data_IF_476444138984
#
_entry.id   IF_476444138984
#
_cell.length_a   1.000
_cell.length_b   1.000
_cell.length_c   1.000
_cell.angle_alpha   90.00
_cell.angle_beta   90.00
_cell.angle_gamma   90.00
#
_symmetry.space_group_name_H-M   'P 1'
#
loop_
_entity.id
_entity.type
_entity.pdbx_description
1 polymer ?
#
# COMPACT_ATOMS: atom_id res chain seq x y z
N UNK A 1 24.04 17.46 -55.82
CA UNK A 1 24.88 17.52 -57.98
C UNK A 1 26.23 16.40 -57.68
N UNK A 2 26.15 15.57 -58.59
CA UNK A 2 25.62 14.24 -59.06
C UNK A 2 25.61 13.13 -58.72
N UNK A 3 24.65 12.29 -59.31
CA UNK A 3 24.77 11.48 -60.78
C UNK A 3 25.19 9.77 -60.06
N UNK A 4 24.49 8.89 -59.97
CA UNK A 4 24.24 7.67 -60.84
C UNK A 4 24.87 6.64 -61.13
N UNK A 5 24.77 5.68 -61.21
CA UNK A 5 24.80 4.90 -62.54
C UNK A 5 24.02 3.22 -62.13
N UNK A 6 23.18 2.42 -62.21
CA UNK A 6 22.69 1.43 -63.08
C UNK A 6 23.26 0.46 -64.21
N UNK A 7 23.57 -0.53 -63.96
CA UNK A 7 23.04 -1.80 -65.30
C UNK A 7 23.18 -2.97 -64.54
N UNK A 8 22.15 -3.54 -64.62
CA UNK A 8 21.37 -4.39 -65.29
C UNK A 8 22.18 -6.04 -66.28
N UNK A 9 21.81 -6.78 -66.29
CA UNK A 9 22.30 -7.76 -66.96
C UNK A 9 21.39 -9.13 -66.66
N UNK A 10 20.49 -9.65 -67.45
CA UNK A 10 19.77 -10.73 -67.90
C UNK A 10 20.26 -12.08 -67.92
N UNK A 11 20.35 -12.72 -67.86
CA UNK A 11 19.41 -14.13 -68.63
C UNK A 11 19.80 -15.73 -68.14
N UNK A 12 18.60 -16.33 -68.40
CA UNK A 12 18.86 -17.48 -68.70
C UNK A 12 19.01 -18.92 -69.20
N UNK A 13 18.24 -19.79 -68.65
CA UNK A 13 18.15 -21.46 -68.83
C UNK A 13 18.13 -22.35 -67.90
N UNK A 14 17.02 -22.73 -67.46
CA UNK A 14 16.04 -24.01 -68.05
C UNK A 14 17.18 -25.23 -67.26
N UNK A 15 16.42 -25.88 -66.44
CA UNK A 15 15.74 -27.24 -66.30
C UNK A 15 15.42 -27.96 -65.06
N UNK A 16 14.18 -28.41 -65.27
CA UNK A 16 13.12 -29.68 -64.56
C UNK A 16 14.42 -30.64 -64.20
N UNK A 17 13.78 -31.18 -62.90
CA UNK A 17 13.56 -32.50 -62.48
C UNK A 17 12.79 -32.25 -60.75
N UNK A 18 11.91 -33.17 -60.78
CA UNK A 18 11.25 -33.51 -59.61
C UNK A 18 11.21 -33.83 -58.25
N UNK A 19 10.10 -33.18 -57.42
CA UNK A 19 10.40 -33.26 -55.93
C UNK A 19 10.28 -34.52 -55.26
N UNK A 20 10.83 -34.70 -54.09
CA UNK A 20 9.40 -35.19 -53.40
C UNK A 20 9.29 -34.85 -51.60
N UNK A 21 8.54 -34.73 -51.29
CA UNK A 21 8.25 -34.44 -49.86
C UNK A 21 8.13 -33.62 -49.25
N UNK A 22 6.41 -33.12 -48.59
CA UNK A 22 6.26 -32.13 -47.35
C UNK A 22 6.54 -33.06 -46.61
N UNK A 23 7.60 -32.30 -45.43
CA UNK A 23 8.12 -32.50 -44.16
C UNK A 23 6.75 -31.91 -43.46
N UNK A 24 5.54 -31.88 -42.83
CA UNK A 24 4.81 -31.48 -42.10
C UNK A 24 5.53 -31.27 -40.75
N UNK A 25 5.67 -30.17 -40.58
CA UNK A 25 6.19 -29.19 -39.75
C UNK A 25 5.10 -29.59 -38.18
N UNK A 26 5.59 -29.49 -36.91
CA UNK A 26 4.73 -29.55 -35.91
C UNK A 26 3.38 -29.23 -36.09
N UNK A 27 2.35 -29.24 -35.78
CA UNK A 27 0.98 -28.51 -35.71
C UNK A 27 0.95 -28.34 -33.88
N UNK A 28 1.59 -27.08 -34.03
CA UNK A 28 1.20 -26.29 -32.50
C UNK A 28 -0.30 -26.43 -32.02
N UNK A 29 -0.63 -27.43 -31.73
CA UNK A 29 -1.80 -27.88 -30.70
C UNK A 29 -2.12 -26.19 -30.49
N UNK A 30 -3.69 -25.55 -30.39
CA UNK A 30 -3.95 -24.55 -29.59
C UNK A 30 -4.10 -24.85 -28.08
N UNK A 31 -3.31 -24.31 -27.09
CA UNK A 31 -2.77 -24.20 -25.75
C UNK A 31 -4.28 -24.14 -25.46
N UNK A 32 -4.72 -25.64 -24.19
CA UNK A 32 -5.88 -25.61 -24.15
C UNK A 32 -6.14 -24.75 -23.04
N UNK A 33 -7.36 -23.52 -23.68
CA UNK A 33 -7.79 -22.88 -22.44
C UNK A 33 -8.62 -23.88 -21.45
N UNK A 34 -7.77 -23.33 -20.07
CA UNK A 34 -8.67 -23.92 -18.93
C UNK A 34 -10.05 -23.74 -18.30
N UNK A 35 -10.33 -24.67 -18.54
CA UNK A 35 -11.66 -24.50 -17.87
C UNK A 35 -12.04 -23.96 -16.57
N UNK A 36 -12.72 -22.76 -16.31
CA UNK A 36 -12.95 -21.72 -15.48
C UNK A 36 -13.49 -22.64 -14.05
N UNK A 37 -12.32 -22.53 -13.25
CA UNK A 37 -12.53 -23.04 -11.99
C UNK A 37 -13.88 -23.33 -11.62
N UNK A 38 -14.16 -23.94 -10.55
CA UNK A 38 -15.80 -24.14 -9.74
C UNK A 38 -15.40 -23.83 -8.62
N UNK A 39 -16.10 -23.82 -7.84
CA UNK A 39 -16.19 -23.59 -6.11
C UNK A 39 -16.99 -22.64 -5.47
N UNK A 40 -16.94 -22.50 -4.71
CA UNK A 40 -17.60 -21.53 -3.68
C UNK A 40 -17.29 -19.96 -4.33
N UNK A 41 -17.98 -19.09 -4.14
CA UNK A 41 -17.30 -17.30 -4.56
C UNK A 41 -16.24 -17.20 -2.97
N UNK A 42 -15.33 -16.00 -3.91
CA UNK A 42 -14.67 -15.49 -3.22
C UNK A 42 -14.72 -13.96 -3.80
N UNK A 43 -15.38 -12.91 -2.96
CA UNK A 43 -15.98 -11.36 -3.42
C UNK A 43 -13.97 -10.73 -3.03
N UNK A 44 -13.52 -9.93 -3.67
CA UNK A 44 -12.79 -9.10 -3.48
C UNK A 44 -13.43 -7.59 -3.32
N UNK A 45 -13.16 -6.61 -2.49
CA UNK A 45 -13.56 -5.54 -2.13
C UNK A 45 -11.89 -4.65 -1.91
N UNK A 46 -11.76 -3.51 -2.74
CA UNK A 46 -10.75 -2.77 -2.26
C UNK A 46 -11.43 -1.83 -1.34
N UNK A 47 -10.15 -1.20 -0.78
CA UNK A 47 -10.23 0.05 0.44
C UNK A 47 -10.65 1.16 -0.18
N UNK A 48 -9.69 1.27 -1.01
CA UNK A 48 -9.65 2.17 -2.11
C UNK A 48 -11.01 2.84 -2.69
N UNK A 49 -11.13 3.71 -2.92
CA UNK A 49 -12.01 4.65 -3.84
C UNK A 49 -11.83 4.70 -5.40
N UNK A 50 -12.16 4.98 -6.64
CA UNK A 50 -11.85 5.36 -7.80
C UNK A 50 -11.73 6.25 -7.99
N UNK A 51 -10.75 7.45 -8.56
CA UNK A 51 -10.24 8.17 -8.71
C UNK A 51 -10.05 8.96 -7.18
N UNK A 52 -9.68 8.88 -6.13
CA UNK A 52 -9.12 8.98 -5.17
C UNK A 52 -7.49 9.60 -4.97
N UNK A 53 -7.37 10.36 -4.13
CA UNK A 53 -5.75 10.73 -4.12
C UNK A 53 -5.67 10.34 -2.19
N UNK A 54 -4.55 9.61 -2.20
CA UNK A 54 -3.83 9.34 -1.05
C UNK A 54 -2.43 9.94 -0.81
N UNK A 55 -2.09 9.63 0.41
CA UNK A 55 -0.22 9.75 0.77
C UNK A 55 0.50 8.89 0.23
N UNK A 56 1.91 8.99 0.17
CA UNK A 56 2.63 8.36 -0.55
C UNK A 56 2.57 6.82 0.35
N UNK A 57 2.69 7.13 1.40
CA UNK A 57 2.66 5.84 2.37
C UNK A 57 1.33 4.55 2.19
N UNK A 58 0.04 5.16 1.20
CA UNK A 58 -0.83 4.11 1.35
C UNK A 58 -0.64 2.70 0.57
N UNK A 59 -0.70 1.85 1.19
CA UNK A 59 -0.96 0.07 0.04
C UNK A 59 -2.54 0.15 -0.73
N UNK A 60 -2.34 -0.45 -1.73
CA UNK A 60 -3.91 -0.88 -1.96
C UNK A 60 -4.00 -2.31 -1.46
N UNK A 61 -5.35 -2.19 -0.57
CA UNK A 61 -5.56 -2.80 -0.03
C UNK A 61 -7.23 -3.82 -0.26
N UNK A 62 -7.13 -5.31 -0.62
CA UNK A 62 -8.21 -6.01 -0.94
C UNK A 62 -8.76 -6.54 0.06
N UNK A 63 -9.97 -6.59 0.84
CA UNK A 63 -10.52 -7.77 1.04
C UNK A 63 -11.25 -8.34 0.58
N UNK A 64 -11.11 -9.89 0.99
CA UNK A 64 -11.41 -11.38 0.45
C UNK A 64 -12.74 -11.64 1.59
N UNK A 65 -13.86 -11.75 0.91
CA UNK A 65 -14.94 -12.28 1.66
C UNK A 65 -14.66 -13.82 2.52
N UNK A 66 -13.51 -14.47 1.77
CA UNK A 66 -13.03 -15.81 2.11
C UNK A 66 -12.03 -15.98 2.91
N UNK A 67 -11.44 -17.18 3.68
CA UNK A 67 -9.94 -17.19 3.86
C UNK A 67 -9.72 -18.49 2.50
N UNK A 68 -8.63 -17.51 1.83
CA UNK A 68 -8.20 -18.76 0.59
C UNK A 68 -6.79 -19.26 1.16
N UNK A 69 -6.64 -20.34 0.26
CA UNK A 69 -5.14 -21.13 1.11
C UNK A 69 -4.28 -21.02 -0.24
N UNK A 70 -4.49 -20.59 -1.13
CA UNK A 70 -3.36 -20.18 -2.51
C UNK A 70 -4.18 -18.79 -3.30
N UNK A 71 -3.00 -18.12 -3.26
CA UNK A 71 -2.65 -16.06 -3.51
C UNK A 71 -2.10 -16.61 -4.57
N UNK A 72 -1.35 -17.31 -5.06
CA UNK A 72 -0.41 -17.54 -6.62
C UNK A 72 -1.50 -16.99 -7.81
N UNK A 73 -2.56 -17.40 -8.39
CA UNK A 73 -3.68 -16.86 -9.33
C UNK A 73 -4.15 -15.93 -8.82
N UNK A 74 -4.03 -15.37 -7.60
CA UNK A 74 -5.03 -13.55 -7.20
C UNK A 74 -3.49 -12.85 -7.58
N UNK A 75 -2.26 -12.93 -7.32
CA UNK A 75 -0.93 -12.46 -7.65
C UNK A 75 -0.31 -12.20 -9.33
N UNK A 76 -0.82 -13.45 -9.65
CA UNK A 76 -0.42 -13.40 -10.97
C UNK A 76 -1.67 -12.57 -11.87
N UNK A 77 -2.79 -12.69 -11.56
CA UNK A 77 -3.90 -11.79 -11.86
C UNK A 77 -3.98 -10.09 -11.97
N UNK A 78 -2.92 -10.10 -11.20
CA UNK A 78 -2.52 -8.39 -10.19
C UNK A 78 -1.81 -7.77 -11.93
N UNK A 79 -2.46 -6.31 -12.61
CA UNK A 79 -1.00 -6.00 -13.22
C UNK A 79 -1.40 -4.40 -12.08
N UNK A 80 -0.30 -3.70 -12.27
CA UNK A 80 -0.14 -2.21 -11.40
C UNK A 80 0.90 -1.66 -12.04
N UNK A 81 0.10 -0.28 -12.37
CA UNK A 81 1.17 0.52 -13.52
C UNK A 81 1.31 1.85 -12.72
N UNK A 82 2.37 2.86 -12.39
CA UNK A 82 2.48 4.06 -11.95
C UNK A 82 3.23 5.03 -13.12
N UNK A 83 1.85 5.92 -13.45
CA UNK A 83 2.11 7.09 -14.48
C UNK A 83 2.62 6.24 -15.72
N UNK A 84 1.38 4.98 -16.17
CA UNK A 84 1.43 4.18 -16.68
C UNK A 84 2.76 3.13 -17.49
N UNK A 85 4.03 3.31 -16.60
CA UNK A 85 4.99 2.52 -16.36
C UNK A 85 4.68 1.28 -15.59
N UNK A 86 4.64 -0.61 -15.53
CA UNK A 86 4.59 -1.27 -14.73
C UNK A 86 5.36 -1.02 -13.42
N UNK A 87 4.45 -1.20 -12.55
CA UNK A 87 5.47 -0.80 -11.24
C UNK A 87 5.31 -2.50 -10.71
N UNK A 88 6.91 -2.25 -10.17
CA UNK A 88 7.52 -4.02 -9.24
C UNK A 88 7.26 -3.61 -8.01
N UNK A 89 6.06 -4.49 -7.88
CA UNK A 89 5.28 -4.63 -6.08
C UNK A 89 4.68 -6.23 -5.87
N UNK A 90 4.54 -6.18 -4.35
CA UNK A 90 3.87 -7.49 -4.16
C UNK A 90 2.98 -7.96 -3.06
N UNK A 91 1.85 -8.78 -2.93
CA UNK A 91 0.58 -8.70 -2.55
C UNK A 91 1.40 -9.29 -1.03
N UNK A 92 1.19 -9.02 0.18
CA UNK A 92 1.03 -9.12 1.47
C UNK A 92 -0.12 -9.72 2.20
N UNK A 93 -0.30 -11.04 2.49
CA UNK A 93 -1.73 -11.21 2.96
C UNK A 93 -1.64 -11.49 4.24
N UNK A 94 -2.57 -11.16 5.08
CA UNK A 94 -2.77 -11.15 6.62
C UNK A 94 -4.17 -11.19 7.17
N UNK A 95 -4.44 -11.79 8.56
CA UNK A 95 -6.23 -11.40 8.90
C UNK A 95 -6.29 -10.19 8.87
N UNK A 96 -7.83 -9.97 8.74
CA UNK A 96 -8.30 -8.89 8.44
C UNK A 96 -8.27 -8.32 9.68
N UNK A 97 -7.72 -7.30 10.06
CA UNK A 97 -7.68 -6.35 11.39
C UNK A 97 -9.29 -5.61 12.02
N UNK A 98 -9.88 -5.20 11.05
CA UNK A 98 -11.08 -4.13 11.22
C UNK A 98 -12.11 -4.89 11.12
N UNK A 99 -12.54 -5.90 9.80
CA UNK A 99 -13.67 -6.32 9.34
C UNK A 99 -14.19 -7.65 9.49
N UNK A 100 -14.88 -8.02 10.30
CA UNK A 100 -15.46 -9.11 10.61
C UNK A 100 -16.03 -10.14 9.65
N UNK A 101 -16.82 -9.54 8.36
CA UNK A 101 -17.09 -9.66 6.98
C UNK A 101 -16.19 -10.27 6.09
N UNK A 102 -14.72 -9.96 6.70
CA UNK A 102 -13.68 -10.31 5.71
C UNK A 102 -12.81 -11.19 6.27
N UNK A 103 -12.70 -11.66 6.63
CA UNK A 103 -11.40 -12.35 7.21
C UNK A 103 -10.24 -12.26 6.91
N UNK A 104 -9.55 -12.19 5.85
CA UNK A 104 -8.77 -11.77 5.30
C UNK A 104 -8.61 -10.55 4.35
N UNK A 105 -7.18 -10.39 4.47
CA UNK A 105 -6.86 -8.87 4.15
C UNK A 105 -5.46 -8.97 2.95
N UNK A 106 -5.36 -8.13 1.99
CA UNK A 106 -3.80 -8.18 1.30
C UNK A 106 -3.40 -6.57 1.02
N UNK A 107 -2.41 -6.37 1.29
CA UNK A 107 -2.02 -5.90 1.18
C UNK A 107 -1.17 -5.18 -0.35
N UNK A 108 -1.06 -4.01 -1.60
CA UNK A 108 0.30 -4.13 -2.25
C UNK A 108 0.92 -3.46 -2.08
N UNK A 109 2.09 -3.08 -1.85
CA UNK A 109 2.67 -1.78 -2.25
C UNK A 109 4.23 -2.13 -2.89
N UNK A 110 5.03 -1.33 -3.55
CA UNK A 110 6.28 -1.41 -3.78
C UNK A 110 7.41 -1.63 -2.73
N UNK A 111 8.62 -1.84 -2.90
CA UNK A 111 9.56 -1.67 -2.14
C UNK A 111 9.68 -0.39 -1.21
N UNK A 112 9.88 0.69 -2.18
CA UNK A 112 9.67 2.02 -1.62
C UNK A 112 8.13 2.73 -1.27
N UNK A 113 8.28 3.94 -1.00
CA UNK A 113 6.30 4.57 -0.97
C UNK A 113 6.22 5.05 -2.16
N UNK A 114 5.48 4.85 -2.63
CA UNK A 114 4.75 5.33 -3.85
C UNK A 114 5.57 6.76 -4.55
N UNK A 115 5.71 7.10 -5.58
CA UNK A 115 6.21 8.93 -6.12
C UNK A 115 5.21 9.78 -5.76
N UNK A 116 5.73 10.47 -5.22
CA UNK A 116 4.62 11.87 -4.81
C UNK A 116 4.21 12.24 -6.62
N UNK A 117 2.71 13.26 -6.88
CA UNK A 117 2.13 13.23 -7.96
C UNK A 117 2.12 12.46 -8.61
N UNK A 118 1.78 10.95 -8.83
CA UNK A 118 1.76 10.02 -9.30
C UNK A 118 0.28 9.54 -9.78
N UNK A 119 0.00 8.81 -10.65
CA UNK A 119 -1.37 8.22 -11.34
C UNK A 119 -0.81 6.69 -11.00
N UNK A 120 -2.08 5.81 -10.35
CA UNK A 120 -1.65 4.36 -9.92
C UNK A 120 -2.70 3.66 -10.41
N UNK A 121 -2.53 2.81 -11.60
CA UNK A 121 -3.72 1.88 -12.02
C UNK A 121 -3.74 0.76 -11.29
N UNK A 122 -4.18 -0.33 -10.67
CA UNK A 122 -4.52 -1.41 -10.65
C UNK A 122 -5.25 -2.38 -11.61
N UNK A 123 -5.13 -3.38 -12.29
CA UNK A 123 -5.84 -4.46 -12.71
C UNK A 123 -5.45 -5.69 -11.69
N UNK A 124 -7.04 -6.09 -11.28
CA UNK A 124 -6.98 -7.30 -10.75
C UNK A 124 -8.22 -8.31 -11.91
N UNK A 125 -7.59 -8.62 -12.60
CA UNK A 125 -8.24 -9.71 -13.70
C UNK A 125 -8.79 -11.70 -12.95
N UNK A 126 -9.40 -11.27 -11.67
CA UNK A 126 -9.07 -12.58 -10.87
C UNK A 126 -10.40 -13.15 -10.92
N UNK A 127 -11.71 -13.04 -11.59
CA UNK A 127 -12.52 -13.74 -12.41
C UNK A 127 -12.23 -14.97 -12.42
N UNK A 128 -12.87 -16.25 -11.95
CA UNK A 128 -12.86 -17.13 -12.52
C UNK A 128 -11.85 -18.10 -12.40
N UNK A 129 -10.77 -16.93 -11.64
CA UNK A 129 -9.15 -17.77 -11.06
C UNK A 129 -9.36 -18.62 -9.84
N UNK A 130 -8.95 -19.86 -9.90
CA UNK A 130 -8.71 -20.37 -8.12
C UNK A 130 -7.97 -20.01 -6.74
N UNK A 131 -8.65 -19.85 -6.36
CA UNK A 131 -8.81 -19.33 -4.75
C UNK A 131 -8.40 -20.48 -3.98
N UNK A 132 -8.12 -21.70 -4.37
CA UNK A 132 -7.86 -22.90 -3.61
C UNK A 132 -8.61 -24.05 -3.75
N UNK A 133 -8.56 -24.66 -3.11
CA UNK A 133 -9.29 -26.01 -3.31
C UNK A 133 -10.73 -25.91 -3.00
N UNK A 134 -12.13 -25.55 -4.09
CA UNK A 134 -12.97 -25.60 -3.99
C UNK A 134 -13.32 -24.20 -4.03
N UNK A 135 -12.63 -23.22 -3.99
CA UNK A 135 -13.30 -21.45 -4.07
C UNK A 135 -12.58 -21.13 -5.65
N UNK A 136 -13.73 -20.10 -5.80
CA UNK A 136 -13.03 -19.33 -7.01
C UNK A 136 -13.48 -17.76 -6.76
N UNK A 137 -12.28 -17.06 -7.30
CA UNK A 137 -12.69 -15.77 -7.61
C UNK A 137 -14.08 -15.02 -8.32
N UNK A 138 -15.27 -14.51 -7.68
CA UNK A 138 -15.99 -14.44 -8.56
C UNK A 138 -16.13 -12.48 -9.17
N UNK A 139 -15.15 -11.77 -9.13
CA UNK A 139 -14.84 -10.59 -9.46
C UNK A 139 -13.73 -10.39 -9.66
N UNK A 140 -13.20 -9.28 -11.28
CA UNK A 140 -12.40 -8.79 -11.23
C UNK A 140 -12.59 -7.43 -10.61
N UNK A 141 -11.27 -6.52 -10.62
CA UNK A 141 -11.45 -5.05 -10.05
C UNK A 141 -10.39 -4.41 -10.74
N UNK A 142 -11.14 -3.18 -10.99
CA UNK A 142 -9.87 -2.17 -11.56
C UNK A 142 -9.76 -0.40 -10.56
N UNK A 143 -8.94 0.06 -10.47
CA UNK A 143 -8.57 1.25 -9.52
C UNK A 143 -7.73 1.93 -10.51
N UNK A 144 -8.30 3.49 -10.27
CA UNK A 144 -7.66 4.66 -10.44
C UNK A 144 -7.48 5.31 -9.44
N UNK A 145 -5.94 5.69 -8.71
CA UNK A 145 -6.02 6.73 -8.01
C UNK A 145 -4.65 7.05 -7.98
N UNK A 146 -4.66 8.09 -6.91
CA UNK A 146 -3.22 9.19 -7.27
C UNK A 146 -2.20 9.36 -5.86
N UNK A 147 -1.43 9.58 -6.30
CA UNK A 147 -0.60 9.96 -5.20
C UNK A 147 -0.67 11.75 -4.94
N UNK A 148 -1.16 12.22 -3.78
CA UNK A 148 -0.76 13.87 -3.45
C UNK A 148 1.05 14.19 -3.62
N UNK A 149 1.31 15.27 -2.49
CA UNK A 149 2.99 15.29 -1.79
C UNK A 149 3.51 14.22 -1.48
N UNK A 150 4.74 14.48 -1.24
CA UNK A 150 5.51 13.31 -0.42
C UNK A 150 5.21 13.99 0.83
N UNK A 151 4.40 13.64 2.06
CA UNK A 151 4.13 14.73 3.36
C UNK A 151 4.89 13.52 4.12
N UNK A 152 6.05 13.68 4.58
CA UNK A 152 6.24 13.02 5.77
C UNK A 152 6.53 13.40 6.89
N UNK A 153 6.06 12.77 7.98
CA UNK A 153 6.41 13.80 9.49
C UNK A 153 7.01 12.46 10.21
N UNK A 154 8.51 13.23 10.58
CA UNK A 154 9.61 12.49 11.23
C UNK A 154 9.52 12.94 12.87
N UNK A 155 9.09 12.10 14.05
CA UNK A 155 9.05 12.49 15.09
C UNK A 155 10.08 11.46 15.80
N UNK A 156 10.64 12.02 16.53
CA UNK A 156 12.22 11.96 17.26
C UNK A 156 12.00 11.46 18.76
N UNK A 157 11.64 11.03 19.55
CA UNK A 157 11.23 10.99 21.09
C UNK A 157 12.32 11.50 22.04
N UNK A 158 13.77 11.50 21.21
CA UNK A 158 14.81 12.11 22.11
C UNK A 158 15.08 13.82 21.67
N UNK A 159 14.72 13.95 20.88
CA UNK A 159 14.35 15.51 20.89
C UNK A 159 12.93 16.10 20.97
N UNK A 160 12.05 15.53 21.34
CA UNK A 160 10.50 15.61 21.73
C UNK A 160 10.11 16.79 20.36
N UNK A 161 10.53 16.29 19.17
CA UNK A 161 10.11 17.46 17.85
C UNK A 161 9.40 16.55 16.98
N UNK A 162 8.52 17.02 16.01
CA UNK A 162 8.16 16.44 14.90
C UNK A 162 8.51 17.57 14.00
N UNK A 163 9.33 16.93 13.11
CA UNK A 163 9.37 17.70 11.61
C UNK A 163 8.91 17.01 10.12
N UNK A 164 7.89 17.71 9.66
CA UNK A 164 6.86 17.66 8.65
C UNK A 164 7.63 18.47 7.30
N UNK A 165 7.73 17.10 6.34
CA UNK A 165 8.20 17.72 5.02
C UNK A 165 7.43 17.32 3.96
N UNK A 166 7.40 18.19 2.89
CA UNK A 166 6.32 17.95 1.95
C UNK A 166 7.10 18.30 0.39
N UNK A 167 7.55 17.40 -0.20
CA UNK A 167 8.12 17.15 -1.26
C UNK A 167 9.83 17.67 -1.18
N UNK A 168 10.23 17.03 -0.06
CA UNK A 168 11.57 17.07 0.74
C UNK A 168 11.82 18.15 1.13
N UNK A 169 10.86 19.56 1.31
CA UNK A 169 10.86 20.92 1.87
C UNK A 169 10.58 20.92 3.06
N UNK A 170 10.69 21.07 4.22
CA UNK A 170 10.71 21.46 5.68
C UNK A 170 9.18 22.29 5.74
N UNK A 171 8.06 21.72 6.07
CA UNK A 171 6.95 22.90 6.33
C UNK A 171 6.35 22.80 7.76
N UNK A 172 7.02 22.20 8.25
CA UNK A 172 6.76 22.18 9.99
C UNK A 172 7.80 21.51 10.89
N UNK A 173 7.70 22.14 12.40
CA UNK A 173 8.51 21.59 13.42
C UNK A 173 7.81 21.63 14.29
N UNK A 174 7.11 21.24 15.33
CA UNK A 174 6.30 20.84 16.51
C UNK A 174 6.61 20.59 17.11
N UNK A 175 6.91 20.85 18.83
CA UNK A 175 7.36 20.36 19.77
C UNK A 175 6.41 18.94 20.07
N UNK A 176 6.14 18.09 20.73
CA UNK A 176 5.53 16.79 20.82
C UNK A 176 5.97 16.38 22.32
N UNK A 177 4.73 15.96 22.55
CA UNK A 177 5.13 14.85 23.96
C UNK A 177 4.48 13.89 23.62
N UNK A 178 5.16 12.07 23.62
CA UNK A 178 4.84 11.28 23.49
C UNK A 178 4.41 10.46 24.46
N UNK A 179 4.31 9.05 24.27
CA UNK A 179 3.44 7.69 25.36
C UNK A 179 5.03 8.20 26.62
N UNK A 180 4.44 7.99 27.52
CA UNK A 180 5.22 7.69 28.97
C UNK A 180 6.02 6.53 29.09
N UNK A 181 6.74 6.32 29.85
CA UNK A 181 7.77 4.87 30.24
C UNK A 181 6.58 3.42 30.08
N UNK A 182 5.82 3.59 30.71
CA UNK A 182 4.87 2.29 30.98
C UNK A 182 3.89 2.02 29.86
N UNK A 183 3.63 3.18 28.87
CA UNK A 183 2.46 3.32 27.35
C UNK A 183 3.29 4.08 26.77
N UNK A 184 4.75 3.31 26.28
CA UNK A 184 5.14 4.36 25.15
C UNK A 184 4.78 3.96 23.78
N UNK A 185 4.89 5.07 23.26
CA UNK A 185 4.64 5.26 21.88
C UNK A 185 5.31 4.19 20.76
N UNK A 186 4.60 3.36 20.03
CA UNK A 186 5.05 2.73 18.92
C UNK A 186 6.35 3.14 18.13
N UNK A 187 7.69 2.33 18.04
CA UNK A 187 8.11 3.34 16.79
C UNK A 187 8.32 2.46 15.42
N UNK A 188 9.02 3.10 14.26
CA UNK A 188 8.91 2.40 13.19
C UNK A 188 8.48 3.57 12.40
N UNK A 189 7.54 2.96 11.12
CA UNK A 189 7.13 3.55 10.46
C UNK A 189 5.27 3.34 10.87
N UNK A 190 4.34 4.25 10.53
CA UNK A 190 3.13 4.17 10.58
C UNK A 190 2.74 5.10 9.41
N UNK A 191 1.45 4.80 8.99
CA UNK A 191 0.41 5.62 7.93
C UNK A 191 -0.70 6.10 8.45
N UNK A 192 -1.14 7.33 8.31
CA UNK A 192 -2.04 8.63 8.38
C UNK A 192 -3.58 7.49 7.77
N UNK A 193 -4.59 7.25 8.81
CA UNK A 193 -5.59 6.05 8.74
C UNK A 193 -6.85 6.84 8.39
N UNK A 194 -7.03 7.69 9.56
CA UNK A 194 -8.30 8.43 9.53
C UNK A 194 -8.39 9.65 10.42
N UNK A 195 -8.94 10.87 10.10
CA UNK A 195 -8.72 12.16 10.87
C UNK A 195 -10.66 12.75 10.86
N UNK A 196 -10.26 13.09 12.35
CA UNK A 196 -11.56 13.22 13.24
C UNK A 196 -11.42 14.53 13.42
N UNK A 197 -12.41 15.70 13.32
CA UNK A 197 -12.56 17.15 13.92
C UNK A 197 -12.25 16.58 15.92
N UNK A 198 -13.30 15.64 16.21
CA UNK A 198 -12.98 15.50 17.56
C UNK A 198 -13.25 13.93 17.64
N UNK A 199 -12.52 12.91 18.20
CA UNK A 199 -12.10 12.16 18.75
C UNK A 199 -12.68 11.88 20.09
N UNK A 200 -14.01 11.36 20.25
CA UNK A 200 -13.85 10.27 21.62
C UNK A 200 -12.48 9.16 22.30
N UNK A 201 -11.82 9.77 23.16
CA UNK A 201 -10.76 8.82 23.47
C UNK A 201 -11.17 8.06 24.91
N UNK A 202 -11.25 6.50 24.93
CA UNK A 202 -11.75 6.41 25.87
C UNK A 202 -10.97 5.19 26.74
N UNK A 203 -10.26 5.04 27.98
CA UNK A 203 -9.72 3.78 28.67
C UNK A 203 -9.39 4.65 30.10
N UNK A 204 -8.88 3.11 30.93
CA UNK A 204 -8.67 3.08 32.40
C UNK A 204 -8.64 4.50 32.84
N UNK A 205 -9.29 5.31 33.32
CA UNK A 205 -9.48 6.55 34.14
C UNK A 205 -9.64 7.77 33.57
N UNK A 206 -9.96 7.59 31.93
CA UNK A 206 -9.97 8.50 31.41
C UNK A 206 -11.65 8.57 30.09
N UNK A 207 -12.25 9.58 29.53
CA UNK A 207 -13.06 9.55 28.88
C UNK A 207 -13.23 11.26 27.95
N UNK A 208 -12.03 10.98 27.40
CA UNK A 208 -12.15 12.52 26.42
C UNK A 208 -12.37 12.50 25.07
N UNK A 209 -13.08 13.95 25.03
CA UNK A 209 -13.55 14.40 23.61
C UNK A 209 -11.83 15.30 23.11
N UNK A 210 -11.41 15.02 21.83
CA UNK A 210 -9.87 15.08 21.69
C UNK A 210 -10.61 15.48 20.52
N UNK A 211 -9.72 16.92 20.07
CA UNK A 211 -9.61 17.55 18.92
C UNK A 211 -8.77 17.55 18.01
N UNK A 212 -8.30 17.70 16.63
CA UNK A 212 -7.78 17.78 15.84
C UNK A 212 -7.05 16.50 15.58
N UNK A 213 -7.75 15.34 15.79
CA UNK A 213 -6.96 13.92 15.91
C UNK A 213 -6.77 13.21 14.68
N UNK A 214 -5.52 12.56 14.47
CA UNK A 214 -5.04 12.00 12.92
C UNK A 214 -4.42 11.05 13.62
N UNK A 215 -5.18 9.58 13.00
CA UNK A 215 -5.49 8.31 13.84
C UNK A 215 -4.24 7.71 12.73
N UNK A 216 -3.24 7.05 13.34
CA UNK A 216 -2.10 6.66 13.30
C UNK A 216 -1.54 4.85 13.29
N UNK A 217 -2.56 4.25 14.26
CA UNK A 217 -2.82 2.66 14.23
C UNK A 217 -4.17 2.52 14.80
N UNK A 218 -4.41 1.08 14.62
CA UNK A 218 -6.07 0.55 14.39
C UNK A 218 -6.10 0.59 16.27
N UNK A 219 -4.61 0.20 17.08
CA UNK A 219 -4.91 -0.06 18.64
C UNK A 219 -5.44 1.21 19.50
N UNK A 220 -4.88 2.71 18.41
CA UNK A 220 -5.33 4.03 18.95
C UNK A 220 -4.46 4.62 19.45
N UNK A 221 -3.53 5.14 18.70
CA UNK A 221 -2.33 5.74 18.87
C UNK A 221 -2.64 6.80 18.00
N UNK A 222 -3.05 8.22 18.33
CA UNK A 222 -3.25 9.43 17.44
C UNK A 222 -1.96 10.57 17.75
N UNK A 223 -2.00 11.81 16.19
CA UNK A 223 -1.41 12.67 16.68
C UNK A 223 -2.53 13.90 16.54
N UNK A 224 -2.47 14.79 17.94
CA UNK A 224 -3.78 15.26 18.53
C UNK A 224 -3.23 16.20 19.13
N UNK A 225 -4.18 17.35 19.38
CA UNK A 225 -4.45 18.39 20.35
C UNK A 225 -4.27 17.88 22.12
N UNK A 226 -3.58 18.61 22.44
CA UNK A 226 -3.41 17.90 24.23
C UNK A 226 -3.43 19.47 24.98
N UNK A 227 -4.26 20.14 25.11
CA UNK A 227 -4.56 21.52 25.95
C UNK A 227 -4.05 20.89 27.57
N UNK A 228 -4.11 19.61 27.78
CA UNK A 228 -4.19 19.74 29.23
C UNK A 228 -2.80 19.43 29.50
N UNK A 229 -1.69 19.40 28.33
CA UNK A 229 -0.48 18.56 28.12
C UNK A 229 0.59 19.78 28.26
N UNK A 230 0.37 20.99 27.62
CA UNK A 230 0.53 22.13 27.53
C UNK A 230 2.26 22.25 28.08
N UNK A 231 2.63 21.95 29.26
CA UNK A 231 3.68 21.97 29.80
C UNK A 231 4.48 20.91 29.63
N UNK A 232 4.36 19.73 28.97
CA UNK A 232 5.14 18.63 29.24
C UNK A 232 5.39 18.50 27.01
N UNK A 233 4.52 19.40 26.07
CA UNK A 233 5.07 19.41 24.82
C UNK A 233 6.09 20.24 24.61
N UNK A 234 6.87 18.77 24.15
CA UNK A 234 8.96 19.57 23.67
C UNK A 234 9.41 19.29 24.75
N UNK A 235 9.01 19.23 26.22
CA UNK A 235 9.62 18.82 26.90
C UNK A 235 10.06 17.17 27.29
N UNK A 236 9.05 16.54 27.92
CA UNK A 236 8.75 15.02 28.19
C UNK A 236 7.29 14.45 27.55
N UNK A 237 7.95 13.07 27.73
CA UNK A 237 6.74 11.96 27.15
C UNK A 237 5.71 12.01 28.61
N UNK A 238 4.33 11.87 28.64
CA UNK A 238 3.31 11.82 29.30
C UNK A 238 2.26 11.26 28.83
N UNK A 239 1.89 11.06 27.80
CA UNK A 239 0.52 10.24 26.81
C UNK A 239 0.69 8.50 27.27
N UNK A 240 -0.84 8.34 27.12
CA UNK A 240 -0.77 6.52 27.08
C UNK A 240 -0.64 5.99 25.54
N UNK A 241 0.69 6.63 24.81
CA UNK A 241 0.75 6.22 23.80
C UNK A 241 0.82 7.36 21.98
N UNK A 242 -0.39 8.13 22.28
CA UNK A 242 -0.45 9.37 21.45
C UNK A 242 0.73 10.24 21.28
N UNK A 243 0.49 11.03 20.49
CA UNK A 243 1.93 12.12 19.60
C UNK A 243 1.01 13.56 20.03
N UNK A 244 1.04 14.18 20.94
CA UNK A 244 0.04 15.19 21.83
C UNK A 244 0.89 16.28 21.27
N UNK A 245 0.21 17.73 20.22
CA UNK A 245 0.59 18.38 19.99
C UNK A 245 -0.07 20.01 20.79
N UNK A 246 -0.05 21.08 20.83
CA UNK A 246 -0.49 22.07 20.98
C UNK A 246 -1.59 22.30 20.30
N UNK A 247 -2.83 23.25 20.38
CA UNK A 247 -4.38 22.71 19.90
C UNK A 247 -3.95 23.72 18.64
N UNK A 248 -3.26 24.59 18.20
CA UNK A 248 -2.60 25.97 16.92
C UNK A 248 -1.82 24.61 16.31
N UNK A 249 -0.59 23.79 17.31
CA UNK A 249 -0.26 23.05 15.89
C UNK A 249 -0.80 21.49 15.88
N UNK A 250 -1.55 21.26 16.68
CA UNK A 250 -2.53 19.96 16.00
C UNK A 250 -3.40 20.35 15.07
N UNK A 251 -4.30 21.55 15.08
CA UNK A 251 -4.67 21.70 13.59
C UNK A 251 -4.37 22.62 12.73
N UNK A 252 -2.89 23.13 12.60
CA UNK A 252 -2.38 23.01 11.35
C UNK A 252 -2.12 21.36 10.97
N UNK A 253 -1.41 20.60 11.63
CA UNK A 253 -1.15 19.54 11.01
C UNK A 253 -2.52 18.81 10.51
N UNK A 254 -3.68 18.64 11.55
CA UNK A 254 -4.83 18.16 11.00
C UNK A 254 -5.30 18.71 9.46
N UNK A 255 -5.20 19.96 9.04
CA UNK A 255 -5.59 20.64 7.61
C UNK A 255 -4.49 20.21 6.95
N UNK A 256 -3.15 20.14 7.32
CA UNK A 256 -2.07 19.26 6.51
C UNK A 256 -2.10 17.96 6.24
N UNK A 257 -2.39 17.36 6.56
CA UNK A 257 -2.00 15.97 6.53
C UNK A 257 -3.37 15.15 5.69
N UNK A 258 -2.94 14.38 5.16
CA UNK A 258 -3.49 13.00 3.98
C UNK A 258 -3.23 11.76 4.43
N UNK A 259 -4.63 11.04 4.72
CA UNK A 259 -4.78 9.66 4.67
C UNK A 259 -3.58 9.30 3.37
N UNK A 260 -2.76 8.15 4.34
CA UNK A 260 -1.83 7.89 3.46
C UNK A 260 -0.22 8.51 3.66
N UNK A 261 -0.60 9.68 4.07
CA UNK A 261 0.58 10.54 4.57
C UNK A 261 1.52 9.55 5.49
N UNK A 262 3.04 9.61 5.42
CA UNK A 262 3.83 8.69 5.71
C UNK A 262 4.57 9.59 7.60
N UNK A 263 4.07 8.82 8.80
CA UNK A 263 5.29 9.22 10.08
C UNK A 263 6.07 7.78 10.58
N UNK A 264 6.90 8.46 10.76
CA UNK A 264 8.20 7.73 11.27
C UNK A 264 8.64 7.99 12.46
N UNK A 265 8.85 7.54 13.22
CA UNK A 265 8.46 7.27 14.63
C UNK A 265 10.51 6.65 15.57
N UNK A 266 11.13 7.64 15.98
CA UNK A 266 12.42 6.73 16.66
C UNK A 266 12.43 7.08 17.80
N UNK A 267 13.00 6.66 18.64
CA UNK A 267 13.55 7.04 20.11
C UNK A 267 12.67 7.46 21.14
N UNK A 268 11.21 6.26 20.74
CA UNK A 268 10.03 6.24 21.70
C UNK A 268 10.23 5.63 22.44
N UNK A 269 11.26 5.07 23.03
CA UNK A 269 10.80 3.54 23.64
C UNK A 269 10.08 2.27 23.89
N UNK A 270 9.34 2.69 22.90
CA UNK A 270 8.29 1.71 22.37
C UNK A 270 8.88 0.79 21.58
N UNK A 271 8.58 -0.23 21.29
CA UNK A 271 8.46 -1.29 20.16
C UNK A 271 8.26 -0.70 18.86
N UNK A 272 8.55 -1.38 18.12
CA UNK A 272 8.15 -1.23 16.30
C UNK A 272 6.92 -1.41 15.92
N UNK A 273 5.89 -0.73 15.42
CA UNK A 273 4.41 -0.98 14.92
C UNK A 273 4.55 -2.51 14.55
N UNK A 274 3.48 -3.55 15.33
CA UNK A 274 3.04 -4.55 14.13
C UNK A 274 2.85 -4.47 13.25
N UNK A 275 2.87 -5.00 12.28
CA UNK A 275 2.14 -4.60 10.51
C UNK A 275 0.65 -4.95 10.62
N UNK A 276 0.47 -5.68 11.10
CA UNK A 276 -1.43 -5.36 11.25
C UNK A 276 -2.04 -4.51 11.96
N UNK A 277 -1.25 -3.39 12.93
CA UNK A 277 -1.87 -2.48 13.96
C UNK A 277 -2.24 -1.41 12.90
N UNK A 278 -2.88 -1.72 12.22
CA UNK A 278 -2.92 -0.40 10.91
C UNK A 278 -2.14 -0.87 9.49
N UNK A 279 -1.81 0.11 8.86
CA UNK A 279 -0.80 0.51 7.90
C UNK A 279 0.53 0.21 8.18
N UNK A 280 1.31 -0.72 8.97
CA UNK A 280 2.10 -1.05 9.44
C UNK A 280 3.74 -2.14 8.58
N UNK A 281 3.15 -1.78 7.22
CA UNK A 281 3.71 -2.63 6.01
C UNK A 281 5.11 -2.41 5.91
N UNK A 282 5.11 -1.09 6.51
CA UNK A 282 6.44 -0.30 5.76
C UNK A 282 7.41 -0.63 6.88
N UNK A 283 7.30 -1.28 8.12
CA UNK A 283 7.72 -2.17 8.87
C UNK A 283 8.31 -3.58 8.66
N UNK A 284 8.34 -4.19 7.90
CA UNK A 284 8.42 -5.20 7.07
C UNK A 284 9.81 -4.87 6.12
N UNK A 285 10.52 -5.88 6.40
CA UNK A 285 11.32 -5.58 5.15
C UNK A 285 10.67 -5.89 3.83
N UNK A 286 11.70 -5.82 2.74
CA UNK A 286 11.00 -5.69 1.38
C UNK A 286 11.10 -7.55 1.36
N UNK A 287 12.27 -8.14 1.46
CA UNK A 287 12.06 -10.05 1.21
C UNK A 287 11.24 -10.72 2.34
N UNK A 288 10.78 -10.27 3.50
CA UNK A 288 9.60 -10.91 4.06
C UNK A 288 8.15 -10.36 3.86
N UNK A 289 8.36 -9.07 3.25
CA UNK A 289 7.41 -8.30 2.34
C UNK A 289 6.95 -9.42 1.05
N UNK A 290 7.57 -9.79 0.34
CA UNK A 290 7.43 -10.28 -1.09
C UNK A 290 7.42 -12.06 -0.53
N UNK A 291 7.32 -12.52 0.76
CA UNK A 291 7.27 -14.02 1.06
C UNK A 291 5.46 -14.04 1.32
N UNK A 292 4.79 -13.13 0.89
CA UNK A 292 3.33 -12.85 0.85
C UNK A 292 2.33 -13.04 2.14
N UNK A 293 3.57 -13.38 3.31
CA UNK A 293 2.68 -13.34 4.43
C UNK A 293 2.13 -14.49 5.01
N UNK A 294 0.70 -14.83 5.55
CA UNK A 294 0.10 -16.14 5.80
C UNK A 294 -0.03 -16.88 4.65
N UNK A 295 -0.12 -16.54 3.18
CA UNK A 295 -0.35 -17.12 2.04
C UNK A 295 1.15 -16.64 1.03
N UNK A 296 1.50 -17.68 0.23
CA UNK A 296 2.64 -17.70 -0.87
C UNK A 296 2.00 -17.24 -1.85
N UNK A 297 2.36 -16.43 -2.74
CA UNK A 297 2.05 -15.22 -3.63
C UNK A 297 3.10 -16.07 -4.99
N UNK A 298 4.14 -16.68 -4.94
CA UNK A 298 4.74 -17.49 -5.66
C UNK A 298 5.27 -18.79 -5.41
#
# INVERSE_FOLDING_TARGET
MPLLAACSGSSSGGDKQAGPAASAGPSTAPSASASPASGKPVHVRLLEGDGSTWGVGMPIIAYLSAKITDARAFAAATAVTVNGAPAQGAWYFQKSAIYSGYPLEAHYRTESYWPAHAKIHLDLAAKGASAGPGLVFDNSLTLDMSTGAANISRIDGGTKHMIVTSDGKQVFNFPVSLGKASTPTFSGVKVVMEKDKVQRMTGPGYDLKVPWSVRITNSGEFVHAASWNGGNIGQRSTSHGCTNLTVADAKRFFSFAQVGDVTVFTKTGGPTMPSWDGYGDWNLSWSTWQAGGVLKTS
#
